data_IF_881602332173
#
_entry.id   IF_881602332173
#
_cell.length_a   1.000
_cell.length_b   1.000
_cell.length_c   1.000
_cell.angle_alpha   90.00
_cell.angle_beta   90.00
_cell.angle_gamma   90.00
#
_symmetry.space_group_name_H-M   'P 1'
#
loop_
_entity.id
_entity.type
_entity.pdbx_description
1 polymer ?
#
# COMPACT_ATOMS: atom_id res chain seq x y z
N UNK A 1 -28.37 20.58 -0.77
CA UNK A 1 -26.56 20.39 -0.80
C UNK A 1 -26.58 19.42 0.20
N UNK A 2 -25.30 18.62 0.29
CA UNK A 2 -25.00 17.47 1.23
C UNK A 2 -24.00 17.98 1.78
N UNK A 3 -23.43 17.56 3.25
CA UNK A 3 -22.60 17.99 4.42
C UNK A 3 -22.07 16.17 4.37
N UNK A 4 -21.95 15.74 3.64
CA UNK A 4 -21.27 14.10 3.92
C UNK A 4 -21.25 13.42 2.44
N UNK A 5 -20.05 13.01 2.52
CA UNK A 5 -19.34 12.50 1.30
C UNK A 5 -19.21 10.87 1.58
N UNK A 6 -19.92 9.64 1.18
CA UNK A 6 -19.40 8.63 1.58
C UNK A 6 -19.03 7.59 0.59
N UNK A 7 -17.95 6.99 0.40
CA UNK A 7 -16.97 6.59 -0.77
C UNK A 7 -17.44 4.69 0.01
N UNK A 8 -18.14 4.05 -0.98
CA UNK A 8 -18.64 2.56 -0.55
C UNK A 8 -17.57 1.92 -1.92
N UNK A 9 -17.00 0.86 -1.79
CA UNK A 9 -16.11 0.14 -2.83
C UNK A 9 -14.37 -0.06 -2.09
N UNK A 10 -13.95 -0.32 -3.53
CA UNK A 10 -12.46 -0.59 -3.41
C UNK A 10 -11.75 0.31 -3.75
N UNK A 11 -10.54 1.47 -4.00
CA UNK A 11 -9.52 1.77 -4.08
C UNK A 11 -9.65 3.40 -4.63
N UNK A 12 -10.53 2.87 -6.28
CA UNK A 12 -10.98 3.64 -7.21
C UNK A 12 -12.13 4.99 -6.77
N UNK A 13 -13.21 4.32 -6.05
CA UNK A 13 -14.11 4.19 -5.56
C UNK A 13 -13.78 5.29 -4.54
N UNK A 14 -12.79 4.87 -3.47
CA UNK A 14 -12.65 5.57 -2.20
C UNK A 14 -11.67 7.19 -2.64
N UNK A 15 -10.73 6.93 -3.95
CA UNK A 15 -10.09 7.45 -4.09
C UNK A 15 -10.99 8.48 -4.53
N UNK A 16 -12.06 8.41 -5.47
CA UNK A 16 -12.83 9.36 -6.22
C UNK A 16 -13.61 10.10 -5.15
N UNK A 17 -13.74 9.66 -4.03
CA UNK A 17 -15.00 9.87 -3.00
C UNK A 17 -14.25 10.79 -2.12
N UNK A 18 -13.23 10.72 -1.97
CA UNK A 18 -11.58 12.09 -1.35
C UNK A 18 -11.90 12.96 -2.26
N UNK A 19 -12.00 12.94 -3.28
CA UNK A 19 -11.74 13.73 -4.33
C UNK A 19 -12.82 14.65 -4.57
N UNK A 20 -14.09 13.99 -4.45
CA UNK A 20 -15.47 14.64 -4.06
C UNK A 20 -15.70 15.45 -2.72
N UNK A 21 -14.98 15.09 -1.96
CA UNK A 21 -15.16 15.30 -0.44
C UNK A 21 -14.59 16.51 -0.50
N UNK A 22 -13.23 17.13 -0.60
CA UNK A 22 -12.85 18.39 -0.79
C UNK A 22 -12.83 18.76 0.82
N UNK A 23 -12.21 18.03 1.90
CA UNK A 23 -12.45 18.50 3.04
C UNK A 23 -13.84 18.72 3.94
N UNK A 24 -15.03 18.01 3.02
CA UNK A 24 -16.13 17.93 3.97
C UNK A 24 -16.14 16.73 4.95
N UNK A 25 -16.99 16.16 5.56
CA UNK A 25 -16.78 15.33 6.00
C UNK A 25 -17.01 13.59 5.18
N UNK A 26 -16.43 12.82 5.46
CA UNK A 26 -16.38 11.75 4.30
C UNK A 26 -16.04 10.17 5.39
N UNK A 27 -16.92 9.66 4.91
CA UNK A 27 -16.98 8.28 5.49
C UNK A 27 -16.75 7.06 4.05
N UNK A 28 -15.53 6.37 4.29
CA UNK A 28 -14.95 5.06 3.95
C UNK A 28 -15.56 4.16 4.04
N UNK A 29 -15.88 3.01 2.95
CA UNK A 29 -16.77 2.05 3.14
C UNK A 29 -16.14 1.10 2.29
N UNK A 30 -15.08 0.39 2.49
CA UNK A 30 -14.06 -0.44 2.07
C UNK A 30 -14.98 -1.94 1.89
N UNK A 31 -14.87 -2.64 0.79
CA UNK A 31 -15.49 -3.50 0.14
C UNK A 31 -14.28 -4.72 0.09
N UNK A 32 -13.41 -3.95 -0.07
CA UNK A 32 -12.09 -5.33 0.02
C UNK A 32 -10.62 -5.01 0.45
N UNK A 33 -10.12 -5.18 0.99
CA UNK A 33 -8.73 -4.63 1.61
C UNK A 33 -7.62 -4.86 0.84
N UNK A 34 -7.27 -4.49 -0.44
CA UNK A 34 -6.34 -4.50 -1.14
C UNK A 34 -5.58 -3.94 -1.04
N UNK A 35 -5.61 -2.48 -1.08
CA UNK A 35 -4.89 -1.56 0.05
C UNK A 35 -5.12 -0.54 1.03
N UNK A 36 -4.64 0.16 1.54
CA UNK A 36 -4.27 0.95 2.72
C UNK A 36 -5.13 2.38 2.29
N UNK A 37 -5.65 2.34 0.64
CA UNK A 37 -6.21 3.64 0.66
C UNK A 37 -7.34 4.45 1.77
N UNK A 38 -8.07 3.43 2.39
CA UNK A 38 -9.28 4.18 3.05
C UNK A 38 -8.71 4.90 4.07
N UNK A 39 -7.75 4.62 5.13
CA UNK A 39 -7.29 6.10 5.81
C UNK A 39 -6.61 6.65 5.57
N UNK A 40 -5.86 6.94 4.92
CA UNK A 40 -5.16 8.20 4.37
C UNK A 40 -5.51 9.18 3.65
N UNK A 41 -5.10 10.38 3.83
CA UNK A 41 -5.71 11.62 3.46
C UNK A 41 -4.93 11.97 1.71
N UNK A 42 -4.54 11.10 1.27
CA UNK A 42 -4.03 10.97 -0.03
C UNK A 42 -5.08 10.04 -1.26
N UNK A 43 -4.80 10.25 -2.14
CA UNK A 43 -5.38 9.97 -3.32
C UNK A 43 -4.74 9.61 -4.50
N UNK A 44 -4.68 8.45 -4.83
CA UNK A 44 -3.64 8.31 -6.35
C UNK A 44 -4.39 8.58 -7.43
N UNK A 45 -3.59 9.33 -8.08
CA UNK A 45 -4.68 9.91 -9.49
C UNK A 45 -3.87 8.60 -11.11
N UNK A 46 -5.20 8.70 -11.74
CA UNK A 46 -4.24 7.79 -13.26
C UNK A 46 -4.88 8.77 -13.93
N UNK A 47 -3.82 8.48 -15.50
CA UNK A 47 -4.35 9.18 -16.63
C UNK A 47 -5.32 8.22 -17.39
N UNK A 48 -6.18 8.78 -18.57
CA UNK A 48 -7.25 7.75 -18.85
C UNK A 48 -6.92 6.40 -19.52
N UNK A 49 -5.98 6.46 -19.62
CA UNK A 49 -4.76 5.08 -19.78
C UNK A 49 -4.41 4.12 -19.12
N UNK A 50 -4.66 4.71 -18.23
CA UNK A 50 -4.61 3.77 -16.73
C UNK A 50 -2.95 4.08 -16.13
N UNK A 51 -1.98 5.32 -16.11
CA UNK A 51 -0.57 5.28 -15.80
C UNK A 51 -1.07 5.92 -14.90
N UNK A 52 0.15 6.03 -13.69
CA UNK A 52 0.39 7.13 -12.85
C UNK A 52 0.82 7.98 -13.12
N UNK A 53 -0.62 9.24 -12.40
CA UNK A 53 -0.45 10.81 -12.89
C UNK A 53 0.07 11.50 -11.73
N UNK A 54 -0.28 11.32 -10.65
CA UNK A 54 -0.33 12.42 -9.53
C UNK A 54 -0.68 11.85 -8.18
N UNK A 55 -0.27 11.93 -7.27
CA UNK A 55 -0.78 12.27 -6.07
C UNK A 55 -2.11 13.61 -5.67
N UNK A 56 -2.71 13.47 -5.45
CA UNK A 56 -3.90 14.31 -4.39
C UNK A 56 -3.83 14.21 -2.70
N UNK A 57 -3.52 15.22 -2.59
CA UNK A 57 -2.80 15.76 -1.01
C UNK A 57 -4.61 16.22 -0.41
N UNK A 58 -5.25 15.55 1.01
CA UNK A 58 -6.01 16.71 0.99
C UNK A 58 -6.07 16.72 2.79
N UNK A 59 -6.87 18.22 3.48
CA UNK A 59 -6.55 18.59 4.42
C UNK A 59 -6.66 17.77 5.34
N UNK A 60 -7.25 16.61 5.36
CA UNK A 60 -7.90 15.62 6.68
C UNK A 60 -8.05 14.58 5.88
N UNK A 61 -7.90 13.21 7.07
CA UNK A 61 -7.76 11.78 6.89
C UNK A 61 -10.39 11.82 6.63
N UNK A 62 -10.14 10.27 6.26
CA UNK A 62 -11.73 10.08 6.31
C UNK A 62 -12.09 10.67 7.67
N UNK A 63 -13.24 11.40 8.01
CA UNK A 63 -13.50 11.31 9.50
C UNK A 63 -14.14 9.95 10.01
N UNK A 64 -14.64 9.03 8.87
CA UNK A 64 -14.64 7.18 9.37
C UNK A 64 -14.26 6.48 8.71
N UNK A 65 -14.22 5.79 8.90
CA UNK A 65 -13.63 4.18 7.58
C UNK A 65 -14.45 2.88 8.35
N UNK A 66 -15.46 2.86 8.19
CA UNK A 66 -16.34 1.52 8.03
C UNK A 66 -16.36 0.64 7.85
N UNK A 67 -15.92 -0.88 8.40
CA UNK A 67 -15.13 -1.56 7.72
C UNK A 67 -16.17 -3.14 8.37
N UNK A 68 -16.84 -3.56 7.53
CA UNK A 68 -17.60 -4.80 7.75
C UNK A 68 -16.91 -6.33 7.11
N UNK A 69 -16.00 -7.34 7.52
CA UNK A 69 -15.34 -8.27 7.78
C UNK A 69 -16.43 -9.39 6.68
N UNK A 70 -17.50 -9.64 7.12
CA UNK A 70 -17.57 -10.37 6.65
C UNK A 70 -18.64 -10.07 4.98
N UNK A 71 -18.37 -8.55 4.39
CA UNK A 71 -18.49 -8.56 2.85
C UNK A 71 -16.86 -8.62 2.64
N UNK A 72 -16.13 -8.57 3.42
CA UNK A 72 -14.75 -8.48 2.82
C UNK A 72 -14.35 -10.05 2.55
N UNK A 73 -14.45 -10.66 3.80
CA UNK A 73 -14.33 -11.89 3.49
C UNK A 73 -14.92 -13.10 2.12
N UNK A 74 -16.02 -12.16 1.39
CA UNK A 74 -16.59 -12.26 0.76
C UNK A 74 -16.02 -12.04 -0.80
N UNK A 75 -14.82 -11.33 -0.68
CA UNK A 75 -14.25 -10.57 -1.61
C UNK A 75 -13.31 -11.60 -2.47
N UNK A 76 -13.07 -11.28 -3.93
CA UNK A 76 -12.02 -12.68 -4.19
C UNK A 76 -10.62 -12.21 -3.46
N UNK A 77 -9.70 -13.69 -2.93
CA UNK A 77 -8.57 -13.49 -1.95
C UNK A 77 -7.63 -12.91 -2.55
N UNK A 78 -7.48 -12.72 -3.76
CA UNK A 78 -6.37 -12.21 -4.53
C UNK A 78 -6.61 -10.36 -4.11
N UNK A 79 -7.71 -9.74 -3.79
CA UNK A 79 -7.30 -8.41 -2.94
C UNK A 79 -6.88 -8.30 -1.93
N UNK A 80 -7.38 -9.71 -0.67
CA UNK A 80 -6.86 -9.23 0.85
C UNK A 80 -5.30 -9.95 0.45
N UNK A 81 -4.63 -10.45 -0.46
CA UNK A 81 -3.44 -10.81 -1.07
C UNK A 81 -2.61 -9.49 -1.48
N UNK A 82 -3.64 -8.77 -1.99
CA UNK A 82 -2.78 -7.60 -3.25
C UNK A 82 -2.60 -6.47 -1.37
N UNK A 83 -3.49 -6.22 -0.72
CA UNK A 83 -3.60 -5.40 0.77
C UNK A 83 -1.95 -6.10 1.23
N UNK A 84 -1.91 -7.56 1.45
CA UNK A 84 -0.93 -7.65 2.45
C UNK A 84 0.42 -7.70 1.36
N UNK A 85 0.45 -7.53 0.12
CA UNK A 85 1.31 -6.86 0.02
C UNK A 85 1.77 -5.67 -0.33
N UNK A 86 1.18 -4.56 -0.31
CA UNK A 86 0.99 -3.36 -0.08
C UNK A 86 1.60 -3.25 1.60
N UNK A 87 0.81 -3.55 2.21
CA UNK A 87 1.53 -3.49 3.96
C UNK A 87 2.88 -4.27 4.59
N UNK A 88 3.07 -5.17 3.80
CA UNK A 88 4.49 -5.66 3.67
C UNK A 88 5.35 -4.76 3.48
N UNK A 89 5.34 -3.83 2.66
CA UNK A 89 6.33 -2.65 2.02
C UNK A 89 6.55 -1.38 3.33
N UNK A 90 5.35 -1.19 4.03
CA UNK A 90 5.14 -0.14 5.39
C UNK A 90 6.30 -0.03 6.42
N UNK A 91 6.66 -1.29 6.82
CA UNK A 91 7.96 -1.83 8.18
C UNK A 91 9.06 -1.42 7.39
N UNK A 92 9.29 -1.65 6.14
CA UNK A 92 10.46 -1.66 5.22
C UNK A 92 11.01 0.10 4.56
N UNK A 93 10.06 0.62 4.56
CA UNK A 93 9.82 1.68 4.10
C UNK A 93 9.95 2.82 4.82
N UNK A 94 9.49 2.72 6.33
CA UNK A 94 9.69 3.02 7.40
C UNK A 94 10.77 3.27 8.24
N UNK A 95 11.01 1.67 8.05
CA UNK A 95 12.69 1.77 8.54
C UNK A 95 13.64 2.29 7.51
N UNK A 96 13.71 2.39 6.22
CA UNK A 96 14.56 3.25 5.70
C UNK A 96 14.30 4.82 5.99
N UNK A 97 13.05 5.38 6.18
CA UNK A 97 12.98 6.93 6.25
C UNK A 97 13.73 6.91 7.37
N UNK A 98 13.55 6.18 8.78
CA UNK A 98 14.12 6.78 9.97
C UNK A 98 15.53 6.91 9.59
N UNK A 99 16.28 5.73 9.10
CA UNK A 99 17.88 5.46 8.48
C UNK A 99 18.09 6.63 8.23
N UNK A 100 17.21 7.51 6.60
CA UNK A 100 17.32 8.56 6.13
C UNK A 100 17.31 9.15 6.47
N UNK A 101 17.02 9.69 7.15
CA UNK A 101 16.13 10.61 7.77
C UNK A 101 15.14 11.08 6.42
N UNK A 102 14.70 10.99 5.70
CA UNK A 102 13.43 10.66 4.88
C UNK A 102 12.25 11.69 5.49
N UNK A 103 11.54 12.01 4.82
CA UNK A 103 10.58 12.85 4.85
C UNK A 103 9.12 11.62 4.71
N UNK A 104 8.23 12.12 5.18
CA UNK A 104 6.75 11.40 5.77
C UNK A 104 5.80 11.97 5.03
N UNK A 105 4.76 11.34 4.48
CA UNK A 105 3.78 12.15 3.84
C UNK A 105 2.86 12.40 4.96
N UNK A 106 2.46 12.38 6.16
CA UNK A 106 1.68 13.09 6.86
C UNK A 106 2.26 14.71 7.04
N UNK A 107 1.45 15.42 7.07
CA UNK A 107 2.17 17.11 7.32
C UNK A 107 2.53 16.90 5.89
N UNK A 108 1.99 17.09 4.96
CA UNK A 108 2.10 17.72 3.42
C UNK A 108 0.98 17.78 3.26
N UNK A 109 0.90 19.70 3.32
CA UNK A 109 0.09 20.37 3.25
C UNK A 109 -0.94 20.38 1.49
N UNK A 110 -2.04 20.13 1.44
CA UNK A 110 -2.95 20.44 -0.44
C UNK A 110 -1.73 21.33 -0.58
N UNK A 111 -1.13 21.09 -1.74
CA UNK A 111 -0.33 21.84 -2.36
C UNK A 111 0.62 22.54 -1.80
N UNK A 112 1.54 22.17 -0.98
CA UNK A 112 3.02 21.93 -0.53
C UNK A 112 3.74 21.43 -1.47
N UNK A 113 4.91 22.41 -1.57
CA UNK A 113 5.55 22.63 -2.50
C UNK A 113 6.82 21.37 -2.19
N UNK A 114 6.32 20.21 -3.12
CA UNK A 114 7.57 19.44 -3.76
C UNK A 114 8.66 19.73 -3.59
N UNK A 115 8.71 21.13 -4.59
CA UNK A 115 9.83 21.62 -4.93
C UNK A 115 10.90 22.30 -4.37
N UNK A 116 10.22 22.97 -2.95
CA UNK A 116 10.91 23.67 -2.48
C UNK A 116 11.62 23.19 -1.15
N UNK A 117 11.45 21.66 -0.72
CA UNK A 117 12.20 20.73 0.26
C UNK A 117 11.87 21.58 1.67
N UNK A 118 10.55 22.51 1.79
CA UNK A 118 10.36 23.37 3.27
C UNK A 118 9.15 22.06 3.43
N UNK A 119 9.53 21.80 5.15
CA UNK A 119 8.85 20.91 5.99
C UNK A 119 8.26 19.32 5.60
N UNK A 120 9.35 19.11 6.50
CA UNK A 120 9.82 18.13 6.80
C UNK A 120 9.44 17.23 8.04
N UNK A 121 7.89 16.77 8.20
CA UNK A 121 7.41 15.88 8.98
C UNK A 121 8.55 14.65 8.92
N UNK A 122 8.97 14.13 10.12
CA UNK A 122 9.41 12.83 10.66
C UNK A 122 9.24 11.88 11.05
N UNK A 123 9.26 10.67 10.29
CA UNK A 123 8.67 9.34 11.11
C UNK A 123 9.01 9.55 12.52
N UNK A 124 8.01 9.40 13.54
CA UNK A 124 8.12 9.07 14.97
C UNK A 124 7.90 7.72 15.49
N UNK A 125 8.26 7.74 16.59
CA UNK A 125 8.32 6.39 17.13
C UNK A 125 7.19 5.53 16.72
N UNK A 126 6.09 6.13 17.35
CA UNK A 126 4.59 5.78 17.32
C UNK A 126 4.28 5.27 15.64
N UNK A 127 4.60 6.07 14.65
CA UNK A 127 4.45 5.27 13.09
C UNK A 127 5.30 3.93 12.99
N UNK A 128 6.64 4.03 13.26
CA UNK A 128 7.43 2.89 13.45
C UNK A 128 6.93 1.73 13.96
N UNK A 129 6.04 2.18 15.07
CA UNK A 129 5.76 1.26 16.27
C UNK A 129 4.56 0.22 15.51
N UNK A 130 3.39 0.87 14.51
CA UNK A 130 2.52 1.05 13.87
C UNK A 130 2.67 0.17 12.54
N UNK A 131 3.91 0.28 11.93
CA UNK A 131 4.52 -0.19 10.80
C UNK A 131 5.02 -1.58 11.14
N UNK A 132 5.94 -1.64 12.33
CA UNK A 132 6.40 -2.65 12.82
C UNK A 132 5.37 -3.77 13.41
N UNK A 133 4.54 -3.51 14.41
CA UNK A 133 2.79 -4.13 14.39
C UNK A 133 2.22 -4.94 13.19
N UNK A 134 2.49 -3.82 12.07
CA UNK A 134 1.69 -4.45 10.69
C UNK A 134 2.61 -5.43 10.14
N UNK A 135 3.64 -5.31 10.06
CA UNK A 135 4.86 -6.82 9.53
C UNK A 135 4.42 -7.63 10.21
N UNK A 136 4.72 -7.73 11.81
CA UNK A 136 4.62 -8.62 12.84
C UNK A 136 3.21 -9.42 12.18
N UNK A 137 2.27 -8.90 12.38
CA UNK A 137 0.96 -9.25 11.84
C UNK A 137 0.62 -10.31 10.30
N UNK A 138 1.60 -9.33 9.68
CA UNK A 138 0.97 -10.09 8.51
C UNK A 138 2.24 -11.53 8.43
N UNK A 139 3.18 -11.77 9.23
CA UNK A 139 3.75 -13.20 9.26
C UNK A 139 2.99 -13.95 10.38
N UNK A 140 2.43 -12.93 11.62
CA UNK A 140 1.37 -14.38 12.02
C UNK A 140 0.11 -14.58 11.60
N UNK A 141 -0.39 -14.10 10.94
CA UNK A 141 -1.72 -14.58 10.39
C UNK A 141 -1.81 -14.41 8.83
N UNK A 142 -1.38 -13.72 8.13
CA UNK A 142 -1.30 -13.60 6.81
C UNK A 142 -1.66 -15.35 5.65
N UNK A 143 -1.04 -16.29 6.16
CA UNK A 143 -1.32 -17.41 5.55
C UNK A 143 -2.36 -18.08 6.05
N UNK A 144 -2.82 -17.95 7.44
CA UNK A 144 -4.39 -18.17 7.95
C UNK A 144 -5.80 -17.35 7.30
N UNK A 145 -5.16 -16.11 7.49
CA UNK A 145 -5.83 -14.84 6.95
C UNK A 145 -6.47 -15.51 5.35
N UNK A 146 -5.48 -15.69 4.51
CA UNK A 146 -5.82 -16.10 3.04
C UNK A 146 -6.69 -17.27 3.40
N UNK A 147 -6.52 -18.33 3.85
CA UNK A 147 -7.45 -19.64 3.87
C UNK A 147 -9.01 -19.42 4.40
N UNK A 148 -8.29 -18.91 4.97
CA UNK A 148 -10.49 -18.40 5.65
C UNK A 148 -10.97 -17.38 5.11
N UNK A 149 -10.20 -16.40 3.99
CA UNK A 149 -10.88 -15.74 2.91
C UNK A 149 -11.30 -16.79 1.61
N UNK A 150 -10.27 -17.61 1.44
CA UNK A 150 -10.41 -18.70 0.17
C UNK A 150 -11.96 -19.76 0.42
N UNK A 151 -12.34 -19.50 1.69
CA UNK A 151 -13.77 -20.18 1.99
C UNK A 151 -14.57 -19.62 2.82
N UNK A 152 -14.59 -17.72 2.23
CA UNK A 152 -15.34 -16.70 3.17
C UNK A 152 -15.89 -16.89 4.40
N UNK A 153 -15.02 -17.10 5.05
CA UNK A 153 -15.16 -16.98 6.63
C UNK A 153 -14.18 -16.05 7.31
N UNK A 154 -15.25 -15.31 8.23
CA UNK A 154 -14.76 -14.62 9.41
C UNK A 154 -14.00 -15.34 10.58
N UNK A 155 -12.88 -14.97 10.64
CA UNK A 155 -11.90 -15.30 11.63
C UNK A 155 -11.09 -14.53 12.33
N UNK A 156 -10.57 -14.75 13.47
CA UNK A 156 -9.72 -13.38 14.20
C UNK A 156 -8.69 -13.16 12.92
N UNK A 157 -7.83 -14.55 12.30
CA UNK A 157 -6.56 -14.06 11.55
C UNK A 157 -6.82 -13.23 10.16
N UNK A 158 -7.98 -13.20 10.20
CA UNK A 158 -8.56 -12.45 8.54
C UNK A 158 -9.05 -10.80 9.23
N UNK A 159 -9.40 -10.91 10.37
CA UNK A 159 -9.80 -9.58 10.81
C UNK A 159 -8.70 -8.94 11.34
N UNK A 160 -7.19 -9.91 11.54
CA UNK A 160 -6.19 -9.34 12.31
C UNK A 160 -5.46 -8.77 11.02
N UNK A 161 -5.51 -9.53 9.38
CA UNK A 161 -5.03 -9.09 8.81
C UNK A 161 -6.04 -8.24 7.60
N UNK A 162 -7.27 -7.79 7.65
CA UNK A 162 -7.82 -6.81 7.35
C UNK A 162 -7.79 -5.04 8.32
N UNK A 163 -7.35 -5.13 9.67
CA UNK A 163 -6.64 -4.05 9.87
C UNK A 163 -5.51 -4.03 9.95
N UNK A 164 -4.33 -4.78 9.15
CA UNK A 164 -3.12 -4.56 8.94
C UNK A 164 -3.02 -3.63 7.83
N UNK A 165 -4.03 -4.39 6.78
CA UNK A 165 -4.26 -3.89 5.51
C UNK A 165 -4.68 -2.81 5.71
N UNK A 166 -5.72 -1.50 6.25
CA UNK A 166 -6.16 -0.97 6.05
C UNK A 166 -5.55 -0.22 7.23
N UNK A 167 -5.57 -0.36 8.39
CA UNK A 167 -5.44 0.63 9.72
C UNK A 167 -3.88 0.57 9.64
N UNK A 168 -3.16 -0.10 10.35
CA UNK A 168 -1.77 -0.58 10.27
C UNK A 168 -0.93 0.21 9.18
N UNK A 169 -1.12 -0.29 8.04
CA UNK A 169 -0.47 0.07 6.73
C UNK A 169 -0.37 1.09 6.68
N UNK A 170 -2.02 2.12 6.81
CA UNK A 170 -2.14 3.11 6.22
C UNK A 170 -2.02 3.94 7.37
N UNK A 171 -1.93 3.75 8.20
CA UNK A 171 -1.37 4.71 9.40
C UNK A 171 0.17 4.92 9.17
N UNK A 172 0.60 3.59 9.34
CA UNK A 172 2.00 3.84 9.08
C UNK A 172 2.49 4.03 8.02
N UNK A 173 2.38 4.20 6.47
CA UNK A 173 3.25 4.62 5.58
C UNK A 173 2.91 6.14 5.51
N UNK A 174 1.30 6.65 6.10
CA UNK A 174 1.13 7.76 5.91
C UNK A 174 2.25 8.77 7.07
N UNK A 175 2.42 8.32 8.35
CA UNK A 175 3.44 8.39 9.63
C UNK A 175 4.73 8.32 9.26
N UNK A 176 4.91 7.00 8.35
CA UNK A 176 6.52 6.40 8.09
C UNK A 176 7.17 6.78 6.77
N UNK A 177 6.62 6.98 6.12
CA UNK A 177 7.13 7.33 4.73
C UNK A 177 7.20 6.25 3.53
N UNK A 178 7.36 6.65 2.48
CA UNK A 178 7.32 5.69 1.52
C UNK A 178 9.09 5.83 1.09
N UNK A 179 9.66 4.75 0.40
CA UNK A 179 10.98 4.40 -0.32
C UNK A 179 10.99 3.45 -1.25
N UNK A 180 11.83 2.89 -1.51
CA UNK A 180 12.14 1.69 -2.39
C UNK A 180 10.55 1.42 -3.39
N UNK A 181 10.55 0.58 -2.35
CA UNK A 181 9.11 -0.32 -2.95
C UNK A 181 8.38 -0.03 -3.79
N UNK A 182 7.88 1.28 -3.18
CA UNK A 182 7.11 2.15 -3.83
C UNK A 182 7.21 2.27 -5.34
N UNK A 183 8.58 3.77 -5.22
CA UNK A 183 9.33 4.32 -6.02
C UNK A 183 9.28 3.03 -7.35
N UNK A 184 10.11 1.68 -6.96
CA UNK A 184 9.88 0.13 -8.09
C UNK A 184 8.58 0.03 -8.51
N UNK A 185 7.55 0.44 -7.40
CA UNK A 185 6.30 -0.11 -8.23
C UNK A 185 5.50 1.31 -9.35
N UNK A 186 5.97 1.88 -8.83
CA UNK A 186 6.32 3.41 -9.93
C UNK A 186 6.67 3.24 -11.16
N UNK A 187 7.65 2.79 -11.12
CA UNK A 187 8.77 2.14 -12.23
C UNK A 187 8.20 0.95 -12.92
N UNK A 188 7.61 0.07 -12.61
CA UNK A 188 6.85 -1.19 -13.18
C UNK A 188 6.00 -0.56 -13.87
N UNK A 189 4.60 0.64 -13.35
CA UNK A 189 3.85 1.01 -14.45
C UNK A 189 3.90 0.90 -15.75
N UNK A 190 5.34 1.78 -16.36
CA UNK A 190 5.63 1.61 -17.66
C UNK A 190 5.62 0.35 -18.46
N UNK A 191 5.61 -0.59 -17.82
CA UNK A 191 5.78 -2.05 -18.51
C UNK A 191 4.28 -2.90 -18.57
N UNK A 192 3.48 -2.39 -20.12
CA UNK A 192 2.62 -3.07 -20.41
C UNK A 192 2.02 -4.30 -19.49
N UNK A 193 2.71 -5.30 -19.40
CA UNK A 193 2.46 -6.62 -19.21
C UNK A 193 2.01 -6.15 -17.78
N UNK A 194 2.89 -5.45 -16.69
CA UNK A 194 2.21 -5.57 -15.18
C UNK A 194 0.94 -5.01 -14.97
N UNK A 195 0.14 -4.21 -16.40
CA UNK A 195 -1.11 -3.48 -15.92
C UNK A 195 -2.04 -4.07 -15.60
N UNK A 196 -2.56 -5.33 -15.55
CA UNK A 196 -2.81 -6.70 -15.01
C UNK A 196 -2.48 -6.77 -13.80
N UNK A 197 -1.89 -6.54 -13.09
CA UNK A 197 -1.41 -6.51 -11.63
C UNK A 197 -1.83 -5.50 -10.69
N UNK A 198 -2.47 -5.89 -9.49
CA UNK A 198 -2.83 -5.09 -8.58
C UNK A 198 -1.54 -4.36 -7.84
N UNK A 199 -2.02 -3.08 -7.13
CA UNK A 199 -1.01 -2.85 -6.86
C UNK A 199 -0.03 -2.88 -6.07
N UNK A 200 -0.60 -4.04 -4.78
CA UNK A 200 0.30 -4.09 -3.97
C UNK A 200 1.00 -5.54 -4.51
N UNK A 201 0.55 -6.09 -5.38
CA UNK A 201 1.36 -7.36 -6.26
C UNK A 201 2.65 -6.63 -6.70
N UNK A 202 2.92 -5.51 -7.06
CA UNK A 202 3.85 -4.87 -7.83
C UNK A 202 4.80 -4.36 -6.43
N UNK A 203 4.19 -3.96 -5.62
CA UNK A 203 4.66 -3.34 -4.21
C UNK A 203 5.62 -4.14 -3.94
N UNK A 204 4.65 -5.50 -3.24
CA UNK A 204 5.45 -6.83 -2.89
C UNK A 204 6.98 -7.22 -3.49
N UNK A 205 7.01 -7.27 -4.57
CA UNK A 205 7.98 -7.59 -5.37
C UNK A 205 9.05 -6.01 -5.11
N UNK A 206 8.57 -4.67 -5.15
CA UNK A 206 9.16 -3.77 -4.68
C UNK A 206 9.74 -3.68 -3.42
N UNK A 207 9.54 -4.38 -2.56
CA UNK A 207 9.91 -4.75 -1.30
C UNK A 207 10.80 -6.35 -1.31
N UNK A 208 10.62 -6.94 -1.95
CA UNK A 208 12.25 -7.63 -2.15
C UNK A 208 13.41 -7.19 -2.92
N UNK A 209 12.94 -6.03 -3.63
CA UNK A 209 13.95 -5.25 -4.69
C UNK A 209 15.02 -4.25 -3.17
N UNK A 210 13.83 -3.54 -2.97
CA UNK A 210 14.23 -2.30 -1.54
C UNK A 210 15.40 -3.45 -0.70
N UNK A 211 15.31 -4.70 0.15
CA UNK A 211 16.17 -5.34 0.83
C UNK A 211 17.39 -5.57 0.45
N UNK A 212 17.34 -5.69 -1.24
CA UNK A 212 18.81 -6.17 -1.99
C UNK A 212 19.40 -4.99 -2.02
N UNK A 213 18.77 -4.05 -2.33
CA UNK A 213 19.42 -2.34 -2.41
C UNK A 213 19.74 -1.83 -0.99
N UNK A 214 19.07 -2.41 -0.03
CA UNK A 214 19.59 -2.18 1.57
C UNK A 214 21.01 -2.78 1.71
N UNK A 215 21.69 -4.05 0.84
CA UNK A 215 21.99 -5.30 1.47
C UNK A 215 21.61 -5.74 2.33
N UNK A 216 20.15 -6.13 3.16
CA UNK A 216 19.99 -6.51 4.22
C UNK A 216 20.10 -8.20 3.83
N UNK A 217 20.32 -8.42 5.55
CA UNK A 217 20.23 -9.44 5.61
C UNK A 217 20.04 -10.79 4.87
N UNK A 218 20.60 -12.00 4.77
CA UNK A 218 20.09 -13.22 3.90
C UNK A 218 18.39 -13.60 4.53
N UNK A 219 18.71 -13.50 5.78
CA UNK A 219 17.72 -14.31 6.61
C UNK A 219 16.49 -13.61 6.45
N UNK A 220 16.21 -12.07 7.01
CA UNK A 220 15.41 -11.13 6.14
C UNK A 220 14.39 -11.27 5.16
N UNK A 221 15.63 -11.49 4.07
CA UNK A 221 15.45 -11.75 2.60
C UNK A 221 14.37 -13.16 2.39
N UNK A 222 14.51 -13.63 2.98
CA UNK A 222 14.42 -15.44 3.22
C UNK A 222 13.13 -15.40 3.78
N UNK A 223 12.31 -14.40 4.89
CA UNK A 223 11.47 -14.38 5.61
C UNK A 223 10.29 -13.83 4.88
N UNK A 224 10.84 -12.52 4.23
CA UNK A 224 9.51 -12.03 3.39
C UNK A 224 9.51 -12.73 1.58
N UNK A 225 10.44 -13.61 1.86
CA UNK A 225 10.40 -14.18 -0.01
C UNK A 225 9.36 -15.03 1.07
N UNK A 226 9.68 -15.95 1.64
CA UNK A 226 8.63 -17.15 1.98
C UNK A 226 7.32 -16.75 2.65
N UNK A 227 7.55 -15.47 3.36
CA UNK A 227 6.06 -14.94 3.34
C UNK A 227 4.90 -14.59 2.17
N UNK A 228 5.96 -14.13 1.18
CA UNK A 228 5.26 -13.87 -0.20
C UNK A 228 4.91 -14.92 -0.85
N UNK A 229 5.55 -16.14 -1.16
CA UNK A 229 5.45 -17.22 -1.45
C UNK A 229 4.04 -17.95 -0.91
N UNK A 230 4.29 -17.99 0.63
CA UNK A 230 2.99 -18.85 1.10
C UNK A 230 1.77 -18.15 0.72
N UNK A 231 1.55 -17.04 0.72
CA UNK A 231 -0.03 -16.11 0.41
C UNK A 231 0.17 -15.93 -0.98
N UNK A 232 1.48 -16.28 -1.98
CA UNK A 232 1.01 -16.27 -3.10
C UNK A 232 1.03 -14.72 -4.18
N UNK A 233 2.04 -13.95 -3.38
CA UNK A 233 2.94 -12.57 -4.40
C UNK A 233 3.58 -12.74 -4.63
N UNK A 234 3.86 -12.13 -6.04
CA UNK A 234 4.95 -12.11 -6.71
C UNK A 234 6.30 -12.19 -6.09
N UNK A 235 7.18 -12.66 -7.03
CA UNK A 235 7.94 -12.74 -6.36
C UNK A 235 9.60 -12.47 -7.40
N UNK A 236 9.50 -12.16 -8.35
CA UNK A 236 10.29 -12.35 -9.22
C UNK A 236 9.21 -11.57 -10.60
N UNK A 237 10.23 -10.94 -11.49
CA UNK A 237 9.48 -10.39 -12.77
C UNK A 237 8.66 -11.41 -13.76
N UNK A 238 8.76 -12.40 -13.89
CA UNK A 238 8.24 -13.64 -14.34
C UNK A 238 6.41 -13.51 -13.83
N UNK A 239 6.32 -13.76 -12.78
CA UNK A 239 5.32 -13.44 -12.16
C UNK A 239 4.47 -12.09 -12.20
N UNK A 240 4.93 -11.53 -12.56
CA UNK A 240 4.45 -9.83 -12.83
C UNK A 240 4.04 -9.64 -14.23
N UNK A 241 4.42 -11.22 -15.38
CA UNK A 241 4.49 -11.37 -16.30
C UNK A 241 5.52 -10.73 -17.17
N UNK A 242 6.59 -10.10 -16.53
CA UNK A 242 8.06 -9.67 -17.50
C UNK A 242 8.81 -10.45 -17.72
N UNK A 243 8.48 -11.48 -18.74
CA UNK A 243 9.27 -12.38 -18.96
C UNK A 243 10.95 -12.09 -19.81
N UNK A 244 10.80 -11.12 -19.90
CA UNK A 244 12.12 -10.71 -20.70
C UNK A 244 11.94 -8.51 -20.68
N UNK A 245 13.00 -8.24 -19.43
CA UNK A 245 13.04 -6.72 -19.20
C UNK A 245 13.72 -6.27 -20.36
N UNK A 246 14.79 -6.93 -21.11
CA UNK A 246 15.51 -6.43 -22.06
C UNK A 246 16.20 -5.29 -21.04
N UNK A 247 15.71 -3.88 -22.46
CA UNK A 247 16.58 -2.51 -22.08
C UNK A 247 15.72 -1.95 -21.85
N UNK A 248 14.32 -2.28 -21.33
CA UNK A 248 13.66 -1.72 -20.61
C UNK A 248 13.74 -0.96 -19.03
N UNK A 249 14.70 -2.08 -18.67
CA UNK A 249 15.23 -1.71 -17.27
C UNK A 249 15.56 -0.13 -16.87
N UNK A 250 16.41 0.11 -17.77
CA UNK A 250 16.61 1.91 -17.65
C UNK A 250 15.68 2.59 -17.27
N UNK A 251 14.24 2.14 -17.59
CA UNK A 251 13.46 3.08 -18.03
C UNK A 251 12.23 2.98 -17.36
N UNK A 252 12.39 1.82 -16.59
CA UNK A 252 12.07 1.35 -14.94
C UNK A 252 12.39 2.17 -14.49
N UNK A 253 13.97 2.34 -14.14
CA UNK A 253 14.82 2.95 -12.91
C UNK A 253 14.72 4.40 -13.24
N UNK A 254 14.71 4.90 -14.44
CA UNK A 254 14.18 5.99 -14.63
C UNK A 254 12.87 6.63 -13.97
N UNK A 255 11.67 6.14 -13.79
CA UNK A 255 10.84 6.04 -13.43
C UNK A 255 10.54 6.23 -11.99
N UNK A 256 11.07 5.40 -11.80
CA UNK A 256 11.33 5.03 -9.82
C UNK A 256 11.94 6.23 -9.17
#
# INVERSE_FOLDING_TARGET
SCNCTVGLGGGKAIDTAKCVAEGEALIIVPTIAATDAPTSHSAVLYTPEGGFDDYAYFKQNPSVVLIDTTVIAKAPTRFLVSGMGDALSTYFEARANVQSYGNVNAGLPCGANRATGELLARGTKTAFALATLCYETLLADGYKAKLACDTNLVTPALENIIEANILLSGLGFESGGLAAAHAIHDGLTVLEETHKKFHGEKVAFGTLCQLVLENAPQEEIDEVLNCCLSVGLPVCLADLGVMDIGNRLSEVAAKA
#
